data_IF_837705919902
#
_entry.id   IF_837705919902
#
_cell.length_a   1.000
_cell.length_b   1.000
_cell.length_c   1.000
_cell.angle_alpha   90.00
_cell.angle_beta   90.00
_cell.angle_gamma   90.00
#
_symmetry.space_group_name_H-M   'P 1'
#
loop_
_entity.id
_entity.type
_entity.pdbx_description
1 polymer ?
#
# COMPACT_ATOMS: atom_id res chain seq x y z
N UNK A 1 31.29 23.16 12.50
CA UNK A 1 29.83 24.18 13.13
C UNK A 1 28.54 23.16 12.66
N UNK A 2 27.79 23.30 13.62
CA UNK A 2 26.55 22.60 13.79
C UNK A 2 25.39 23.25 12.58
N UNK A 3 24.66 23.38 12.14
CA UNK A 3 23.65 24.28 12.19
C UNK A 3 21.89 22.64 12.08
N UNK A 4 21.95 22.99 13.44
CA UNK A 4 20.45 22.24 13.62
C UNK A 4 19.16 23.25 13.30
N UNK A 5 18.39 23.13 12.33
CA UNK A 5 16.83 24.10 11.90
C UNK A 5 15.99 22.98 11.64
N UNK A 6 14.86 23.09 12.17
CA UNK A 6 14.25 23.81 13.19
C UNK A 6 13.08 23.03 12.99
N UNK A 7 12.80 21.82 13.96
CA UNK A 7 11.30 21.40 13.97
C UNK A 7 10.81 21.78 15.68
N UNK A 8 10.05 22.97 15.04
CA UNK A 8 9.39 23.48 16.81
C UNK A 8 8.19 24.27 16.28
N UNK A 9 7.20 23.10 15.34
CA UNK A 9 5.87 23.79 15.51
C UNK A 9 4.93 23.51 16.59
N UNK A 10 4.95 24.16 17.87
CA UNK A 10 4.40 23.88 19.23
C UNK A 10 3.19 23.19 19.48
N UNK A 11 3.15 21.96 19.16
CA UNK A 11 1.52 21.44 19.15
C UNK A 11 0.89 21.84 20.74
N UNK A 12 -0.08 22.58 20.95
CA UNK A 12 -0.33 22.86 21.93
C UNK A 12 -1.55 22.11 22.54
N UNK A 13 -0.64 21.62 23.71
CA UNK A 13 -1.97 20.32 24.60
C UNK A 13 -2.80 20.88 25.06
N UNK A 14 -3.92 20.89 24.79
CA UNK A 14 -5.13 21.09 25.69
C UNK A 14 -5.30 19.52 26.86
N UNK A 15 -4.85 19.74 27.55
CA UNK A 15 -5.48 18.88 28.59
C UNK A 15 -6.88 19.14 29.34
N UNK A 16 -7.30 18.70 28.62
CA UNK A 16 -8.71 18.11 28.80
C UNK A 16 -8.72 16.93 29.59
N UNK A 17 -9.01 16.75 31.23
CA UNK A 17 -9.16 16.03 31.91
C UNK A 17 -10.11 14.96 31.22
N UNK A 18 -9.76 14.14 30.89
CA UNK A 18 -10.28 13.08 29.96
C UNK A 18 -9.97 11.35 30.63
N UNK A 19 -11.03 10.46 30.63
CA UNK A 19 -10.66 9.35 30.98
C UNK A 19 -9.34 8.28 30.24
N UNK A 20 -9.57 7.11 30.37
CA UNK A 20 -8.56 6.12 29.59
C UNK A 20 -9.53 5.41 28.56
N UNK A 21 -8.89 5.35 27.16
CA UNK A 21 -9.74 4.98 26.33
C UNK A 21 -9.46 3.58 26.22
N UNK A 22 -10.34 2.44 26.01
CA UNK A 22 -10.07 1.03 25.81
C UNK A 22 -10.41 1.30 24.66
N UNK A 23 -9.24 0.31 23.28
CA UNK A 23 -9.19 0.44 22.45
C UNK A 23 -9.04 -1.06 22.04
N UNK A 24 -10.15 -1.74 21.34
CA UNK A 24 -9.83 -3.19 20.86
C UNK A 24 -8.49 -3.34 19.65
N UNK A 25 -8.25 -4.08 19.96
CA UNK A 25 -7.34 -4.62 19.02
C UNK A 25 -7.16 -6.46 18.08
N UNK A 26 -7.57 -6.00 16.70
CA UNK A 26 -7.80 -7.39 15.64
C UNK A 26 -6.60 -7.53 14.86
N UNK A 27 -5.45 -8.06 15.43
CA UNK A 27 -4.22 -8.09 14.33
C UNK A 27 -3.85 -9.88 14.23
N UNK A 28 -3.37 -9.86 12.48
CA UNK A 28 -2.48 -11.46 13.25
C UNK A 28 -1.95 -11.59 13.69
N UNK A 29 -1.56 -13.08 14.11
CA UNK A 29 -0.68 -13.16 15.55
C UNK A 29 0.89 -12.74 14.88
N UNK A 30 1.40 -12.91 13.43
CA UNK A 30 2.83 -12.67 13.09
C UNK A 30 2.55 -11.16 12.87
N UNK A 31 2.11 -10.43 13.00
CA UNK A 31 2.19 -9.18 13.29
C UNK A 31 1.52 -8.58 14.82
N UNK A 32 1.83 -8.70 15.53
CA UNK A 32 1.62 -8.77 17.22
C UNK A 32 2.87 -8.65 17.85
N UNK A 33 4.00 -9.17 17.06
CA UNK A 33 4.90 -8.75 17.59
C UNK A 33 5.86 -7.67 17.65
N UNK A 34 4.98 -6.83 17.04
CA UNK A 34 6.05 -5.03 16.99
C UNK A 34 4.75 -4.46 17.93
N UNK A 35 3.57 -4.64 17.78
CA UNK A 35 2.82 -4.06 18.42
C UNK A 35 2.69 -4.98 19.90
N UNK A 36 3.56 -6.02 20.90
CA UNK A 36 3.30 -6.17 21.80
C UNK A 36 4.37 -5.36 22.94
N UNK A 37 5.26 -4.36 22.55
CA UNK A 37 5.32 -3.22 23.38
C UNK A 37 4.07 -2.52 23.50
N UNK A 38 3.34 -1.93 22.84
CA UNK A 38 1.60 -1.27 22.20
C UNK A 38 0.69 -2.29 23.78
N UNK A 39 1.19 -3.26 23.31
CA UNK A 39 -0.30 -3.69 23.75
C UNK A 39 -0.30 -4.23 25.50
N UNK A 40 0.88 -4.05 26.01
CA UNK A 40 1.79 -4.71 27.41
C UNK A 40 1.16 -3.31 28.01
N UNK A 41 0.67 -1.96 27.93
CA UNK A 41 1.16 -1.02 28.82
C UNK A 41 -0.17 -0.05 28.17
N UNK A 42 -0.50 0.42 29.39
CA UNK A 42 -1.69 2.00 29.34
C UNK A 42 -0.47 2.82 29.62
N UNK A 43 -0.93 3.96 28.18
CA UNK A 43 0.17 4.78 27.86
C UNK A 43 -0.71 5.96 26.87
N UNK A 44 -0.23 7.62 27.43
CA UNK A 44 -1.07 8.37 26.89
C UNK A 44 -2.33 8.09 26.87
N UNK A 45 -2.79 7.29 28.00
CA UNK A 45 -4.53 7.75 28.19
C UNK A 45 -5.36 6.19 27.17
N UNK A 46 -4.15 5.52 26.37
CA UNK A 46 -5.11 4.54 25.44
C UNK A 46 -4.74 2.88 26.05
N UNK A 47 -5.27 2.22 26.41
CA UNK A 47 -5.50 0.54 27.29
C UNK A 47 -5.74 0.24 25.62
N UNK A 48 -4.79 -1.09 25.82
CA UNK A 48 -5.38 -2.01 24.45
C UNK A 48 -5.70 -3.43 24.79
N UNK A 49 -6.99 -4.14 24.54
CA UNK A 49 -7.68 -4.95 24.70
C UNK A 49 -7.44 -6.05 23.42
N UNK A 50 -6.39 -6.97 23.53
CA UNK A 50 -7.04 -7.76 22.27
C UNK A 50 -7.72 -8.72 22.09
N UNK A 51 -8.08 -8.82 20.94
CA UNK A 51 -9.49 -9.31 20.54
C UNK A 51 -9.33 -10.05 19.81
N UNK A 52 -9.72 -11.50 20.35
CA UNK A 52 -9.31 -12.91 19.80
C UNK A 52 -10.58 -13.00 19.12
N UNK A 53 -10.79 -13.08 17.43
CA UNK A 53 -11.87 -13.66 16.74
C UNK A 53 -11.55 -14.91 16.28
N UNK A 54 -10.79 -15.96 17.04
CA UNK A 54 -10.80 -17.63 16.64
C UNK A 54 -11.37 -18.18 17.69
N UNK A 55 -11.83 -17.35 18.65
CA UNK A 55 -12.51 -17.40 20.26
C UNK A 55 -13.90 -18.12 19.55
N UNK A 56 -14.37 -19.67 19.83
CA UNK A 56 -15.44 -20.33 19.39
C UNK A 56 -16.72 -19.16 20.34
N UNK A 57 -16.70 -18.88 20.75
CA UNK A 57 -17.67 -18.22 22.20
C UNK A 57 -18.11 -16.99 21.87
N UNK A 58 -17.29 -16.31 20.63
CA UNK A 58 -17.63 -14.77 19.91
C UNK A 58 -18.45 -15.16 18.57
N UNK A 59 -19.97 -15.23 19.05
CA UNK A 59 -21.18 -15.72 17.95
C UNK A 59 -21.50 -14.31 17.67
N UNK A 60 -21.75 -12.91 17.98
CA UNK A 60 -22.54 -12.14 18.38
C UNK A 60 -21.57 -10.85 18.86
N UNK A 61 -22.10 -9.84 18.46
CA UNK A 61 -21.43 -8.32 18.92
C UNK A 61 -21.70 -8.25 20.02
N UNK A 62 -22.49 -8.71 20.89
CA UNK A 62 -22.86 -8.78 22.49
C UNK A 62 -22.08 -10.04 23.27
N UNK A 63 -21.10 -10.33 23.06
CA UNK A 63 -20.32 -11.80 23.41
C UNK A 63 -18.50 -10.55 23.36
N UNK A 64 -18.45 -9.85 22.23
CA UNK A 64 -17.12 -9.31 22.37
C UNK A 64 -17.57 -7.96 23.57
N UNK A 65 -18.49 -7.57 23.41
CA UNK A 65 -18.46 -6.44 25.08
C UNK A 65 -18.62 -6.94 26.31
N UNK A 66 -19.41 -8.01 25.88
CA UNK A 66 -19.41 -9.47 27.43
C UNK A 66 -17.94 -9.96 27.94
N UNK A 67 -17.03 -10.17 27.11
CA UNK A 67 -15.66 -10.82 27.31
C UNK A 67 -14.87 -9.59 27.51
N UNK A 68 -14.36 -8.57 26.23
CA UNK A 68 -13.69 -7.92 26.36
C UNK A 68 -14.05 -6.35 27.04
N UNK A 69 -15.13 -6.31 27.86
CA UNK A 69 -15.66 -4.91 28.14
C UNK A 69 -16.41 -3.96 27.21
N UNK A 70 -16.57 -2.44 27.58
CA UNK A 70 -16.75 -1.60 26.94
C UNK A 70 -15.22 -1.25 26.49
N UNK A 71 -15.22 -0.47 25.02
CA UNK A 71 -14.68 -0.56 23.95
C UNK A 71 -15.08 0.88 23.17
N UNK A 72 -13.69 2.03 23.19
CA UNK A 72 -14.13 3.40 22.73
C UNK A 72 -13.83 3.23 21.19
N UNK A 73 -12.55 2.42 21.00
CA UNK A 73 -12.44 2.13 19.38
C UNK A 73 -11.95 0.55 19.45
N UNK A 74 -12.02 0.26 17.95
CA UNK A 74 -11.34 -0.86 17.36
C UNK A 74 -10.97 -0.59 16.43
N UNK A 75 -8.95 -0.75 16.81
CA UNK A 75 -7.76 -1.00 15.61
C UNK A 75 -8.00 -2.16 15.11
N UNK A 76 -7.89 -2.11 14.02
CA UNK A 76 -8.25 -3.79 13.36
C UNK A 76 -7.27 -4.03 11.90
N UNK A 77 -6.93 -4.68 12.02
CA UNK A 77 -6.20 -5.33 10.46
C UNK A 77 -6.91 -6.68 9.91
N UNK A 78 -8.20 -6.11 9.70
CA UNK A 78 -9.50 -7.29 9.07
C UNK A 78 -9.04 -7.55 7.79
N UNK A 79 -8.03 -7.28 6.75
CA UNK A 79 -7.99 -7.38 5.52
C UNK A 79 -7.73 -8.92 5.38
N UNK A 80 -6.45 -9.60 5.91
CA UNK A 80 -6.54 -10.94 5.83
C UNK A 80 -7.75 -11.89 5.77
N UNK A 81 -8.66 -11.25 6.73
CA UNK A 81 -10.14 -12.00 6.67
C UNK A 81 -11.24 -11.64 5.65
N UNK A 82 -10.87 -10.47 4.77
CA UNK A 82 -11.58 -10.02 3.70
C UNK A 82 -11.02 -10.78 2.53
N UNK A 83 -9.63 -11.13 2.30
CA UNK A 83 -9.05 -12.13 1.26
C UNK A 83 -9.44 -13.30 1.55
N UNK A 84 -9.51 -13.81 2.74
CA UNK A 84 -9.94 -15.04 2.71
C UNK A 84 -11.32 -15.67 2.19
N UNK A 85 -12.11 -14.73 2.94
CA UNK A 85 -13.74 -14.52 2.80
C UNK A 85 -14.12 -14.66 1.63
N UNK A 86 -13.81 -13.93 0.76
CA UNK A 86 -13.71 -14.04 -0.79
C UNK A 86 -13.24 -15.31 -1.25
N UNK A 87 -12.19 -15.76 -0.96
CA UNK A 87 -11.72 -16.97 -1.44
C UNK A 87 -12.21 -18.71 -0.94
N UNK A 88 -13.62 -17.73 0.02
CA UNK A 88 -14.42 -19.43 0.21
C UNK A 88 -13.92 -19.90 1.49
N UNK A 89 -13.06 -19.15 2.53
CA UNK A 89 -13.28 -19.23 4.13
C UNK A 89 -14.22 -18.97 4.80
N UNK A 90 -15.12 -20.01 5.05
CA UNK A 90 -16.47 -19.21 5.79
C UNK A 90 -16.10 -19.00 7.08
N UNK A 91 -14.96 -19.57 7.98
CA UNK A 91 -14.05 -18.61 9.23
C UNK A 91 -14.48 -17.56 8.92
N UNK A 92 -13.00 -16.95 8.25
CA UNK A 92 -12.92 -15.86 7.83
C UNK A 92 -14.17 -14.95 7.70
N UNK A 93 -15.36 -15.04 6.80
CA UNK A 93 -16.83 -15.04 6.71
C UNK A 93 -17.57 -14.53 7.40
N UNK A 94 -17.37 -15.42 8.36
CA UNK A 94 -17.91 -15.03 9.93
C UNK A 94 -17.56 -14.05 10.38
N UNK A 95 -16.11 -14.29 10.76
CA UNK A 95 -15.67 -13.31 11.84
C UNK A 95 -15.88 -11.58 11.57
N UNK A 96 -15.81 -11.64 9.61
CA UNK A 96 -15.71 -10.06 9.11
C UNK A 96 -17.18 -9.86 9.44
N UNK A 97 -18.26 -10.83 9.19
CA UNK A 97 -19.85 -10.56 9.24
C UNK A 97 -20.02 -9.81 10.77
N UNK A 98 -19.30 -10.79 11.82
CA UNK A 98 -19.57 -10.59 12.80
C UNK A 98 -19.14 -9.04 13.41
N UNK A 99 -17.89 -8.57 13.26
CA UNK A 99 -17.25 -7.03 13.19
C UNK A 99 -18.09 -6.11 12.45
N UNK A 100 -18.54 -6.28 11.61
CA UNK A 100 -19.77 -5.52 10.40
C UNK A 100 -21.11 -5.60 11.17
N UNK A 101 -21.32 -6.62 11.53
CA UNK A 101 -22.61 -6.40 12.95
C UNK A 101 -22.25 -5.76 14.24
N UNK A 102 -21.22 -5.70 14.85
CA UNK A 102 -20.25 -4.69 15.67
C UNK A 102 -20.11 -3.40 15.30
N UNK A 103 -19.98 -2.66 14.35
CA UNK A 103 -19.67 -1.99 13.63
C UNK A 103 -21.24 -0.88 13.89
N UNK A 104 -22.13 -2.11 13.20
CA UNK A 104 -23.46 -1.39 13.28
C UNK A 104 -24.38 -1.53 14.45
N UNK A 105 -24.21 -2.21 15.50
CA UNK A 105 -24.40 -2.19 16.62
C UNK A 105 -24.42 -1.30 17.71
N UNK A 106 -22.43 -0.82 17.76
CA UNK A 106 -21.99 0.02 18.02
C UNK A 106 -21.35 1.36 17.71
N UNK A 107 -22.04 2.19 16.57
CA UNK A 107 -21.75 3.44 16.09
C UNK A 107 -21.08 4.00 16.83
N UNK A 108 -21.04 4.00 18.26
CA UNK A 108 -20.02 5.32 18.96
C UNK A 108 -18.60 4.46 19.07
N UNK A 109 -18.64 3.32 18.49
CA UNK A 109 -16.93 2.64 18.69
C UNK A 109 -16.75 3.17 17.69
N UNK A 110 -15.64 3.69 17.67
CA UNK A 110 -14.70 3.94 16.42
C UNK A 110 -14.17 2.64 15.56
N UNK A 111 -14.23 2.61 14.23
CA UNK A 111 -13.47 1.37 13.85
C UNK A 111 -12.37 2.27 13.04
N UNK A 112 -11.21 2.00 13.51
CA UNK A 112 -9.83 2.53 12.89
C UNK A 112 -9.35 1.18 12.11
N UNK A 113 -9.55 1.60 10.67
CA UNK A 113 -10.34 2.62 9.98
C UNK A 113 -11.46 1.99 9.36
N UNK A 114 -12.16 2.27 8.61
CA UNK A 114 -13.47 2.10 8.25
C UNK A 114 -13.30 0.79 7.32
N UNK A 115 -13.96 -0.27 7.67
CA UNK A 115 -14.18 -1.70 7.16
C UNK A 115 -14.29 -1.83 5.64
N UNK A 116 -14.99 -0.74 5.22
CA UNK A 116 -14.94 -0.31 3.82
C UNK A 116 -14.18 0.06 2.67
N UNK A 117 -13.87 0.96 3.33
CA UNK A 117 -12.33 1.76 3.03
C UNK A 117 -11.17 0.91 3.20
N UNK A 118 -10.88 -0.08 3.95
CA UNK A 118 -9.92 -1.43 4.16
C UNK A 118 -10.46 -2.31 2.96
N UNK A 119 -11.63 -2.76 2.50
CA UNK A 119 -11.77 -3.57 1.68
C UNK A 119 -11.33 -3.17 0.89
N UNK A 120 -11.10 -1.74 -0.25
CA UNK A 120 -10.82 -1.64 -0.78
C UNK A 120 -9.64 -1.72 -2.06
N UNK A 121 -8.16 -1.51 -0.42
CA UNK A 121 -6.99 -2.32 -0.76
C UNK A 121 -6.67 -3.18 -0.84
N UNK A 122 -7.92 -4.48 -0.12
CA UNK A 122 -7.81 -5.78 -0.16
C UNK A 122 -7.85 -5.94 -1.68
N UNK A 123 -8.10 -5.01 -2.87
CA UNK A 123 -8.44 -5.37 -4.14
C UNK A 123 -7.39 -4.53 -5.69
N UNK A 124 -6.41 -4.81 -5.75
CA UNK A 124 -5.10 -4.10 -6.82
C UNK A 124 -5.89 -3.48 -7.67
N UNK A 125 -6.98 -3.96 -8.26
CA UNK A 125 -7.84 -3.50 -9.98
C UNK A 125 -8.61 -2.47 -8.79
N UNK A 126 -9.35 -2.43 -8.14
CA UNK A 126 -10.15 -1.76 -7.30
C UNK A 126 -9.25 -0.08 -6.80
N UNK A 127 -8.24 -0.91 -6.52
CA UNK A 127 -6.83 0.60 -5.62
C UNK A 127 -6.38 1.17 -7.26
N UNK A 128 -6.36 0.32 -8.12
CA UNK A 128 -5.85 1.22 -9.32
C UNK A 128 -6.76 2.21 -10.06
N UNK A 129 -7.89 1.51 -10.57
CA UNK A 129 -9.68 2.56 -10.53
C UNK A 129 -9.77 3.45 -9.80
N UNK A 130 -9.23 3.58 -8.36
CA UNK A 130 -9.47 4.59 -7.33
C UNK A 130 -8.17 5.92 -7.68
N UNK A 131 -6.96 5.23 -8.39
CA UNK A 131 -5.75 5.91 -8.58
C UNK A 131 -6.06 6.70 -9.53
N UNK A 132 -6.60 6.38 -10.36
CA UNK A 132 -7.08 6.82 -11.94
C UNK A 132 -7.56 7.61 -12.05
N UNK A 133 -8.97 7.35 -10.79
CA UNK A 133 -9.95 8.74 -10.90
C UNK A 133 -9.30 9.76 -10.33
N UNK A 134 -8.34 9.81 -8.98
CA UNK A 134 -7.91 10.78 -8.49
C UNK A 134 -6.61 11.15 -9.00
N UNK A 135 -5.84 10.47 -9.97
CA UNK A 135 -5.24 11.22 -11.35
C UNK A 135 -5.62 12.45 -11.93
N UNK A 136 -7.11 11.73 -12.24
CA UNK A 136 -7.84 13.29 -12.93
C UNK A 136 -8.04 14.85 -12.39
N UNK A 137 -7.74 14.46 -11.02
CA UNK A 137 -8.34 15.73 -9.76
C UNK A 137 -6.57 15.82 -9.72
N UNK A 138 -5.81 15.48 -10.03
CA UNK A 138 -4.38 15.74 -9.23
C UNK A 138 -3.48 16.66 -9.98
N UNK A 139 -4.24 17.68 -11.32
CA UNK A 139 -3.88 18.41 -11.67
C UNK A 139 -2.47 18.34 -12.18
N UNK A 140 -2.16 17.00 -12.57
CA UNK A 140 -1.03 16.18 -12.99
C UNK A 140 0.25 16.27 -11.78
N UNK A 141 -0.08 16.26 -10.57
CA UNK A 141 0.85 15.38 -9.57
C UNK A 141 1.38 13.93 -9.64
N UNK A 142 0.28 13.74 -9.65
CA UNK A 142 1.20 11.79 -10.16
C UNK A 142 0.06 10.89 -11.42
N UNK A 143 0.98 9.92 -11.86
CA UNK A 143 0.22 9.05 -13.18
C UNK A 143 -0.03 7.98 -12.18
N UNK A 144 -0.75 7.05 -12.90
CA UNK A 144 -1.05 5.68 -12.61
C UNK A 144 -0.20 5.08 -13.76
N UNK A 145 0.73 3.96 -13.66
CA UNK A 145 1.03 3.53 -14.70
C UNK A 145 -0.54 2.22 -15.62
N UNK A 146 -0.17 2.44 -16.83
CA UNK A 146 -1.63 1.91 -17.89
C UNK A 146 -1.60 0.46 -17.20
N UNK A 147 -2.38 -0.36 -16.80
CA UNK A 147 -2.94 -1.72 -16.31
C UNK A 147 -4.16 -2.14 -17.24
N UNK A 148 -4.23 -3.59 -17.06
CA UNK A 148 -4.82 -4.17 -17.46
C UNK A 148 -5.13 -5.50 -16.61
N UNK A 149 -5.98 -5.92 -16.54
CA UNK A 149 -7.03 -6.92 -15.39
C UNK A 149 -7.14 -8.48 -16.55
N UNK A 150 -6.53 -9.53 -16.11
CA UNK A 150 -6.97 -10.93 -16.59
C UNK A 150 -7.20 -11.53 -15.99
N UNK A 151 -8.78 -12.17 -15.50
CA UNK A 151 -9.43 -12.60 -14.85
C UNK A 151 -10.15 -13.83 -15.63
N UNK A 152 -9.74 -14.04 -16.95
CA UNK A 152 -10.21 -15.02 -17.19
C UNK A 152 -9.08 -15.35 -18.55
N UNK A 153 -9.40 -16.51 -19.14
CA UNK A 153 -8.69 -17.26 -20.56
C UNK A 153 -8.69 -16.12 -21.60
N UNK A 154 -9.94 -15.78 -21.33
CA UNK A 154 -10.20 -14.97 -22.90
C UNK A 154 -9.88 -13.48 -22.88
N UNK A 155 -9.65 -12.94 -21.37
CA UNK A 155 -8.97 -11.69 -21.16
C UNK A 155 -7.95 -11.67 -20.80
N UNK A 156 -6.99 -12.86 -20.91
CA UNK A 156 -5.95 -12.78 -21.25
C UNK A 156 -5.20 -12.99 -22.36
N UNK A 157 -5.83 -13.75 -23.48
CA UNK A 157 -5.81 -13.33 -25.27
C UNK A 157 -6.13 -12.17 -25.40
N UNK A 158 -6.93 -11.19 -24.87
CA UNK A 158 -7.25 -10.24 -25.05
C UNK A 158 -6.05 -9.01 -24.94
N UNK A 159 -5.36 -9.57 -23.85
CA UNK A 159 -3.98 -8.33 -23.51
C UNK A 159 -3.12 -9.14 -23.94
N UNK A 160 -2.78 -10.25 -24.46
CA UNK A 160 -1.86 -10.60 -25.46
C UNK A 160 -1.89 -10.26 -26.87
N UNK A 161 -2.93 -9.49 -27.21
CA UNK A 161 -3.35 -9.03 -28.58
C UNK A 161 -2.74 -7.67 -28.23
N UNK A 162 -3.23 -6.85 -27.10
CA UNK A 162 -3.39 -5.09 -26.78
C UNK A 162 -1.18 -5.15 -27.24
N UNK A 163 -1.00 -5.63 -25.94
CA UNK A 163 0.42 -5.31 -25.79
C UNK A 163 1.29 -5.21 -27.09
N UNK A 164 2.11 -4.08 -27.13
CA UNK A 164 2.81 -3.23 -28.22
C UNK A 164 2.20 -3.01 -29.45
N UNK A 165 0.46 -2.86 -29.50
CA UNK A 165 0.25 -3.28 -30.10
C UNK A 165 -0.60 -1.34 -30.16
N UNK A 166 -0.49 -0.52 -31.42
CA UNK A 166 -0.80 0.94 -31.33
C UNK A 166 -2.18 0.83 -30.90
N UNK A 167 -2.05 2.06 -29.74
CA UNK A 167 -3.12 2.38 -28.92
C UNK A 167 -3.17 3.73 -28.32
N UNK A 168 -4.06 4.47 -28.02
CA UNK A 168 -4.23 6.23 -27.11
C UNK A 168 -2.71 5.82 -26.23
N UNK A 169 -2.23 6.81 -25.48
CA UNK A 169 -0.94 6.55 -24.67
C UNK A 169 -1.34 6.32 -23.43
N UNK A 170 -2.84 6.73 -23.17
CA UNK A 170 -3.39 5.95 -21.87
C UNK A 170 -3.81 4.76 -21.34
N UNK A 171 -4.07 3.82 -22.52
CA UNK A 171 -4.39 2.55 -22.66
C UNK A 171 -3.24 2.05 -23.42
N UNK A 172 -1.84 2.19 -23.38
CA UNK A 172 -0.66 1.75 -24.11
C UNK A 172 -0.05 0.76 -23.52
N UNK A 173 -0.26 -0.76 -23.51
CA UNK A 173 0.38 -1.66 -22.94
C UNK A 173 2.21 -2.08 -23.48
N UNK A 174 2.45 -1.20 -23.08
CA UNK A 174 4.20 -1.67 -23.70
C UNK A 174 5.18 -2.36 -22.86
N UNK A 175 5.80 -3.48 -23.31
CA UNK A 175 6.96 -4.17 -22.73
C UNK A 175 7.99 -2.96 -22.09
N UNK A 176 8.42 -3.56 -21.06
CA UNK A 176 8.22 -4.46 -20.21
C UNK A 176 6.90 -4.02 -19.22
N UNK A 177 6.25 -5.51 -18.75
CA UNK A 177 5.47 -4.96 -17.56
C UNK A 177 5.40 -5.91 -16.82
N UNK A 178 5.24 -5.00 -15.14
CA UNK A 178 4.82 -5.87 -14.44
C UNK A 178 3.52 -6.69 -13.99
N UNK A 179 4.24 -8.18 -13.79
CA UNK A 179 2.50 -8.65 -13.36
C UNK A 179 2.33 -9.09 -11.92
N UNK A 180 1.29 -9.20 -11.23
CA UNK A 180 0.87 -9.13 -9.78
C UNK A 180 -0.69 -9.58 -9.73
N UNK A 181 -0.54 -10.38 -9.04
CA UNK A 181 -2.20 -10.84 -8.32
C UNK A 181 -3.41 -10.29 -8.42
N UNK A 182 -4.58 -9.80 -8.74
CA UNK A 182 -5.55 -8.92 -7.89
C UNK A 182 -5.59 -8.97 -6.50
N UNK A 183 -5.14 -10.12 -5.69
CA UNK A 183 -5.37 -9.76 -4.30
C UNK A 183 -4.34 -9.25 -3.72
N UNK A 184 -4.27 -8.14 -3.14
CA UNK A 184 -3.40 -7.30 -2.38
C UNK A 184 -2.41 -7.62 -1.62
N UNK A 185 -2.99 -8.51 -0.53
CA UNK A 185 -2.21 -9.39 0.45
C UNK A 185 -3.16 -10.86 0.60
N UNK A 186 -2.47 -11.42 2.19
CA UNK A 186 -3.22 -12.12 2.68
C UNK A 186 -2.11 -13.71 2.66
N UNK A 187 -2.57 -13.78 0.96
CA UNK A 187 -1.94 -15.23 0.01
C UNK A 187 -0.54 -14.90 -0.03
N UNK A 188 0.63 -16.02 -0.12
CA UNK A 188 1.69 -15.96 -0.86
C UNK A 188 1.77 -15.46 -2.02
N UNK A 189 0.82 -15.85 -2.89
CA UNK A 189 0.26 -15.27 -4.34
C UNK A 189 0.26 -13.94 -4.19
N UNK A 190 -0.14 -13.05 -3.19
CA UNK A 190 0.08 -11.46 -3.63
C UNK A 190 1.01 -10.87 -3.14
N UNK A 191 2.06 -11.92 -2.61
CA UNK A 191 3.50 -11.25 -2.92
C UNK A 191 4.66 -11.61 -4.04
N UNK A 192 4.29 -12.24 -4.61
CA UNK A 192 4.64 -13.03 -6.08
C UNK A 192 4.53 -12.07 -7.51
N UNK A 193 5.21 -11.34 -7.98
CA UNK A 193 5.70 -10.70 -9.19
C UNK A 193 5.90 -11.49 -9.85
N UNK A 194 6.14 -11.31 -11.26
CA UNK A 194 6.76 -11.10 -13.08
C UNK A 194 7.32 -9.89 -13.29
N UNK A 195 8.17 -9.68 -13.55
CA UNK A 195 8.42 -8.59 -15.05
C UNK A 195 8.80 -9.26 -16.54
N UNK A 196 8.26 -9.38 -16.99
CA UNK A 196 7.79 -9.56 -19.06
C UNK A 196 8.77 -8.61 -19.32
N UNK A 197 9.31 -8.83 -20.37
CA UNK A 197 10.06 -8.07 -21.18
C UNK A 197 9.75 -8.42 -22.67
N UNK A 198 9.34 -9.54 -22.97
CA UNK A 198 9.27 -10.25 -24.60
C UNK A 198 8.28 -10.83 -24.58
N UNK A 199 7.03 -10.88 -25.51
CA UNK A 199 5.69 -10.93 -26.01
C UNK A 199 5.78 -12.46 -25.34
N UNK A 200 6.54 -13.46 -26.05
CA UNK A 200 6.85 -14.70 -25.86
C UNK A 200 6.81 -15.39 -24.02
N UNK A 201 7.26 -14.41 -23.20
CA UNK A 201 7.51 -14.44 -22.28
C UNK A 201 5.87 -14.43 -20.88
N UNK A 202 4.71 -13.72 -22.06
CA UNK A 202 3.76 -13.42 -21.25
C UNK A 202 2.98 -14.68 -21.17
N UNK A 203 2.90 -14.98 -19.86
CA UNK A 203 2.51 -16.65 -19.63
C UNK A 203 1.27 -16.36 -18.58
N UNK A 204 0.19 -17.38 -18.32
CA UNK A 204 -0.67 -17.22 -17.37
C UNK A 204 -0.07 -17.68 -15.82
N UNK A 205 -0.33 -17.19 -14.94
CA UNK A 205 0.15 -16.86 -13.72
C UNK A 205 -1.02 -16.84 -13.03
N UNK A 206 -2.13 -17.53 -13.08
CA UNK A 206 -2.78 -17.47 -12.16
C UNK A 206 -4.38 -16.72 -12.37
N UNK A 207 -5.38 -16.60 -12.34
CA UNK A 207 -6.09 -15.69 -12.28
C UNK A 207 -7.15 -15.22 -11.12
N UNK A 208 -7.21 -14.56 -10.37
CA UNK A 208 -7.19 -13.04 -11.21
C UNK A 208 -5.85 -12.08 -11.09
N UNK A 209 -5.15 -11.49 -12.03
CA UNK A 209 -4.48 -11.12 -12.41
C UNK A 209 -4.10 -9.56 -12.98
N UNK A 210 -3.20 -8.52 -12.60
CA UNK A 210 -3.04 -7.19 -12.96
C UNK A 210 -1.83 -7.23 -13.62
N UNK A 211 -1.35 -6.66 -15.27
CA UNK A 211 -0.68 -6.49 -15.74
C UNK A 211 0.02 -5.28 -16.17
N UNK A 212 0.51 -4.30 -15.50
CA UNK A 212 0.90 -2.90 -15.56
C UNK A 212 2.18 -2.50 -16.31
N UNK A 213 2.72 -1.46 -17.05
CA UNK A 213 3.43 -1.26 -17.71
C UNK A 213 4.61 -0.93 -16.36
N UNK A 214 5.82 -1.50 -16.57
CA UNK A 214 6.73 -1.31 -16.11
C UNK A 214 7.86 0.18 -16.66
N UNK A 215 7.82 0.99 -14.87
CA UNK A 215 8.20 2.51 -15.65
C UNK A 215 9.81 2.38 -15.04
N UNK A 216 10.61 2.65 -16.16
CA UNK A 216 11.94 2.77 -15.84
C UNK A 216 12.35 3.77 -14.40
N UNK A 217 12.72 3.39 -13.45
CA UNK A 217 13.00 4.73 -11.79
C UNK A 217 14.12 4.59 -11.28
N UNK A 218 15.77 4.49 -12.26
CA UNK A 218 16.97 4.48 -11.41
C UNK A 218 16.67 3.55 -10.04
N UNK A 219 15.67 2.50 -9.68
CA UNK A 219 15.70 1.53 -8.87
C UNK A 219 15.24 2.50 -7.37
N UNK A 220 15.04 3.46 -7.95
CA UNK A 220 14.70 4.34 -6.26
C UNK A 220 13.19 4.31 -6.15
N UNK A 221 12.57 4.00 -4.99
CA UNK A 221 11.07 3.93 -4.78
C UNK A 221 11.12 4.88 -3.10
N UNK A 222 10.06 6.09 -3.47
CA UNK A 222 9.81 6.47 -2.56
C UNK A 222 8.07 6.24 -1.87
N UNK A 223 8.58 5.52 -0.47
CA UNK A 223 7.41 4.63 0.47
C UNK A 223 7.05 5.94 1.50
N UNK A 224 5.74 6.12 1.35
CA UNK A 224 5.02 6.67 1.92
C UNK A 224 4.30 6.50 2.64
N UNK A 225 4.21 6.46 4.52
CA UNK A 225 3.66 6.50 5.67
C UNK A 225 3.07 7.20 6.28
N UNK A 226 1.62 7.01 6.11
CA UNK A 226 0.87 7.77 6.67
C UNK A 226 0.01 7.47 8.14
N UNK A 227 0.22 8.10 9.03
CA UNK A 227 -0.30 7.98 10.23
C UNK A 227 -1.11 9.46 10.99
N UNK A 228 -2.27 9.17 10.63
CA UNK A 228 -3.53 10.29 10.70
C UNK A 228 -2.91 11.57 9.81
N UNK A 229 -2.55 12.70 10.43
CA UNK A 229 -2.17 13.95 9.64
C UNK A 229 -0.82 13.56 9.10
N UNK A 230 0.25 12.89 10.16
CA UNK A 230 0.89 12.94 9.53
C UNK A 230 1.60 11.72 8.83
N UNK A 231 2.49 12.11 7.27
CA UNK A 231 3.17 11.46 6.21
C UNK A 231 4.49 11.36 6.56
N UNK A 232 5.29 9.86 6.59
CA UNK A 232 6.89 9.99 6.78
C UNK A 232 7.04 9.57 5.84
N UNK A 233 8.20 10.11 4.85
CA UNK A 233 8.64 9.55 3.50
C UNK A 233 10.18 8.93 3.27
N UNK A 234 10.39 7.79 2.94
CA UNK A 234 11.52 7.09 3.04
C UNK A 234 11.72 6.65 1.91
N UNK A 235 13.11 7.04 0.86
CA UNK A 235 13.40 5.95 0.28
C UNK A 235 14.19 4.93 0.15
N UNK A 236 13.82 4.17 -0.73
CA UNK A 236 14.22 2.72 -0.51
C UNK A 236 14.58 1.94 -2.20
N UNK A 237 15.71 1.01 -2.16
CA UNK A 237 15.68 0.18 -3.02
C UNK A 237 14.57 -0.30 -3.50
N UNK A 238 14.66 -0.25 -5.29
CA UNK A 238 13.40 -0.84 -6.06
C UNK A 238 14.14 -1.92 -7.34
N UNK A 239 13.13 -2.35 -7.84
CA UNK A 239 13.79 -3.04 -9.19
C UNK A 239 14.67 -2.39 -10.16
N UNK A 240 15.86 -2.65 -10.58
CA UNK A 240 16.82 -1.92 -11.11
C UNK A 240 15.89 -1.51 -12.88
N UNK A 241 16.71 -0.21 -13.58
CA UNK A 241 16.02 -0.10 -14.58
C UNK A 241 16.08 -1.81 -16.01
N UNK A 242 15.20 -2.09 -16.98
CA UNK A 242 15.40 -2.79 -17.19
C UNK A 242 15.48 -2.32 -19.07
N UNK A 243 16.12 -3.30 -19.69
CA UNK A 243 16.31 -2.97 -21.26
C UNK A 243 15.34 -3.68 -21.64
N UNK A 244 15.41 -3.20 -23.59
CA UNK A 244 14.45 -4.17 -24.36
C UNK A 244 14.60 -5.70 -24.25
N UNK A 245 14.02 -6.46 -24.23
CA UNK A 245 14.80 -8.32 -24.58
C UNK A 245 15.30 -8.61 -23.31
N UNK A 246 15.59 -8.02 -21.98
CA UNK A 246 16.13 -8.26 -20.77
C UNK A 246 15.43 -9.57 -20.70
N UNK A 247 16.05 -10.89 -19.70
CA UNK A 247 15.24 -11.51 -19.15
C UNK A 247 13.61 -11.90 -18.66
N UNK A 248 13.20 -12.67 -18.90
CA UNK A 248 11.78 -12.26 -17.47
C UNK A 248 12.29 -13.09 -16.05
N UNK A 249 11.77 -12.28 -15.00
CA UNK A 249 12.16 -12.61 -13.48
C UNK A 249 10.76 -12.80 -12.89
N UNK A 250 10.62 -13.59 -12.02
CA UNK A 250 10.15 -14.45 -11.23
C UNK A 250 10.45 -13.88 -9.88
N UNK A 251 9.94 -12.97 -9.08
CA UNK A 251 10.43 -12.97 -7.57
C UNK A 251 8.94 -12.47 -6.29
N UNK A 252 9.63 -13.10 -5.32
CA UNK A 252 8.66 -12.78 -4.05
C UNK A 252 9.39 -11.39 -3.55
N UNK A 253 8.37 -10.38 -3.27
CA UNK A 253 8.91 -8.84 -2.76
C UNK A 253 8.79 -9.18 -1.30
N UNK A 254 8.91 -9.87 -0.51
CA UNK A 254 9.37 -10.14 0.99
C UNK A 254 10.64 -10.36 1.05
N UNK A 255 10.96 -10.86 -0.35
CA UNK A 255 12.72 -11.12 -0.29
C UNK A 255 13.34 -10.43 -0.67
N UNK A 256 14.77 -10.39 -0.77
CA UNK A 256 15.48 -9.21 -1.78
C UNK A 256 15.31 -9.03 -3.09
N UNK A 257 15.39 -7.91 -3.73
CA UNK A 257 14.71 -7.32 -5.11
C UNK A 257 15.70 -8.38 -6.04
N UNK A 258 15.24 -8.46 -6.95
CA UNK A 258 16.14 -8.51 -8.47
C UNK A 258 17.40 -7.44 -8.41
N UNK A 259 18.41 -7.70 -9.03
CA UNK A 259 19.33 -7.03 -9.58
C UNK A 259 19.27 -6.74 -10.98
N UNK A 260 20.41 -6.26 -11.25
CA UNK A 260 20.57 -6.18 -12.81
C UNK A 260 20.80 -7.04 -13.39
N UNK A 261 21.72 -7.89 -12.60
CA UNK A 261 22.28 -10.18 -12.92
C UNK A 261 21.12 -10.35 -13.48
N UNK A 262 19.96 -10.45 -12.95
CA UNK A 262 18.67 -11.16 -12.88
C UNK A 262 18.38 -11.11 -14.19
N UNK A 263 18.51 -9.85 -14.39
CA UNK A 263 17.76 -9.39 -15.55
C UNK A 263 18.70 -9.74 -17.31
N UNK A 264 19.65 -10.24 -16.96
CA UNK A 264 20.65 -10.68 -18.08
C UNK A 264 20.48 -11.37 -18.85
N UNK A 265 20.26 -12.36 -19.83
CA UNK A 265 20.72 -13.05 -20.65
C UNK A 265 22.13 -13.05 -21.03
N UNK A 266 22.25 -15.45 -21.31
CA UNK A 266 23.59 -15.45 -21.62
C UNK A 266 23.68 -14.72 -23.15
N UNK A 267 23.18 -13.81 -23.87
CA UNK A 267 23.54 -13.60 -24.99
C UNK A 267 23.17 -11.75 -25.36
N UNK A 268 22.92 -11.41 -24.42
CA UNK A 268 23.21 -10.03 -24.33
C UNK A 268 24.12 -9.07 -23.16
N UNK A 269 25.42 -8.84 -23.87
CA UNK A 269 26.35 -8.00 -22.77
C UNK A 269 25.59 -6.87 -21.68
N UNK A 270 26.34 -6.88 -20.67
CA UNK A 270 25.55 -5.72 -20.00
C UNK A 270 25.09 -4.09 -20.92
N UNK A 271 24.06 -3.83 -21.25
CA UNK A 271 23.71 -2.41 -21.66
C UNK A 271 24.57 -1.75 -21.37
N UNK A 272 25.80 -0.99 -21.77
CA UNK A 272 26.35 -0.28 -21.43
C UNK A 272 25.41 0.78 -21.11
N UNK A 273 25.68 1.74 -19.76
CA UNK A 273 24.64 2.07 -19.14
C UNK A 273 24.64 3.46 -20.39
N UNK A 274 23.02 3.23 -20.79
CA UNK A 274 22.52 3.73 -21.68
C UNK A 274 22.44 5.49 -21.28
N UNK A 275 23.95 5.94 -21.85
CA UNK A 275 23.60 7.09 -22.01
C UNK A 275 22.65 7.10 -23.12
N UNK A 276 21.63 7.52 -22.58
CA UNK A 276 20.42 8.32 -23.16
C UNK A 276 20.99 9.31 -24.09
N UNK A 277 21.46 9.20 -25.05
CA UNK A 277 22.17 10.03 -25.37
C UNK A 277 21.47 11.71 -25.09
N UNK A 278 22.97 12.17 -24.83
CA UNK A 278 22.05 13.65 -24.00
C UNK A 278 21.76 14.28 -25.47
N UNK A 279 20.88 14.20 -26.28
CA UNK A 279 20.64 15.44 -26.80
C UNK A 279 20.34 16.34 -26.06
N UNK A 280 21.17 16.85 -26.11
CA UNK A 280 21.24 18.43 -25.54
C UNK A 280 20.10 19.21 -26.14
N UNK A 281 18.87 19.58 -25.21
CA UNK A 281 18.03 19.91 -26.19
C UNK A 281 16.82 19.69 -25.39
N UNK A 282 16.73 19.50 -23.90
CA UNK A 282 15.95 20.10 -22.92
C UNK A 282 16.09 19.98 -21.90
N UNK A 283 17.20 20.62 -21.20
CA UNK A 283 17.45 20.79 -19.48
C UNK A 283 15.53 20.18 -18.75
N UNK A 284 15.55 19.10 -18.93
CA UNK A 284 14.53 18.77 -17.70
C UNK A 284 14.84 19.75 -16.31
N UNK A 285 14.46 20.59 -15.61
CA UNK A 285 14.69 20.97 -14.96
C UNK A 285 15.10 19.77 -13.32
N UNK A 286 16.10 19.14 -13.22
CA UNK A 286 15.94 18.68 -12.09
C UNK A 286 15.43 18.72 -10.42
N UNK A 287 14.48 18.33 -10.53
CA UNK A 287 14.08 18.52 -9.43
C UNK A 287 14.50 18.04 -8.24
N UNK A 288 14.52 18.54 -7.16
CA UNK A 288 15.58 18.76 -5.66
C UNK A 288 14.93 17.12 -4.70
N UNK A 289 15.68 16.67 -4.12
CA UNK A 289 15.04 15.58 -3.29
C UNK A 289 13.77 16.43 -2.54
N UNK A 290 13.75 17.66 -2.15
CA UNK A 290 12.73 18.09 -1.40
C UNK A 290 11.59 18.14 -1.67
N UNK A 291 11.72 18.88 -3.23
CA UNK A 291 10.64 18.85 -3.86
C UNK A 291 10.10 17.75 -4.37
N UNK A 292 10.39 16.24 -4.59
CA UNK A 292 10.09 15.10 -4.88
C UNK A 292 9.38 14.35 -3.62
N UNK A 293 9.81 14.76 -2.43
CA UNK A 293 9.64 14.52 -1.28
C UNK A 293 8.25 15.39 -0.39
N UNK A 294 8.14 16.35 -0.76
CA UNK A 294 6.88 17.20 -0.90
C UNK A 294 5.23 16.83 -1.76
N UNK A 295 6.27 16.27 -3.08
CA UNK A 295 5.08 16.15 -4.04
C UNK A 295 4.72 14.48 -3.28
N UNK A 296 5.35 13.58 -3.03
CA UNK A 296 5.21 12.56 -2.17
C UNK A 296 4.46 12.34 -0.94
N UNK A 297 4.15 13.57 -0.51
CA UNK A 297 3.37 14.00 0.88
C UNK A 297 2.31 14.43 0.64
N UNK A 298 2.46 15.40 -0.65
CA UNK A 298 1.08 15.84 -0.96
C UNK A 298 -0.24 14.37 -2.07
N UNK A 299 0.61 13.90 -2.85
CA UNK A 299 0.30 12.41 -3.15
C UNK A 299 -0.35 11.90 -2.04
N UNK A 300 0.10 11.25 -0.46
CA UNK A 300 -0.44 10.92 0.37
C UNK A 300 -1.59 11.68 0.75
N UNK A 301 -2.11 12.92 0.86
CA UNK A 301 -2.63 13.88 1.60
C UNK A 301 -4.12 13.37 0.20
N UNK A 302 -3.96 13.48 -0.45
CA UNK A 302 -4.92 13.24 -1.74
C UNK A 302 -5.41 12.02 -1.83
N UNK A 303 -4.44 10.93 -1.42
CA UNK A 303 -5.05 9.15 -0.82
C UNK A 303 -5.93 9.37 0.37
N UNK A 304 -5.16 10.00 0.74
CA UNK A 304 -6.15 9.87 2.58
C UNK A 304 -7.68 10.16 2.58
N UNK A 305 -7.85 11.41 1.78
CA UNK A 305 -8.77 12.14 1.66
C UNK A 305 -9.98 11.39 0.79
N UNK A 306 -9.45 10.42 -0.32
CA UNK A 306 -10.30 9.69 -1.41
C UNK A 306 -10.70 9.04 -0.63
N UNK A 307 -9.67 8.02 0.54
CA UNK A 307 -10.01 6.57 1.20
C UNK A 307 -11.06 6.63 2.67
N UNK A 308 -10.77 7.84 2.94
CA UNK A 308 -11.06 8.12 4.60
C UNK A 308 -10.46 7.23 5.36
N UNK A 309 -8.70 6.78 5.21
CA UNK A 309 -8.15 5.85 6.14
C UNK A 309 -7.04 6.52 6.58
N UNK A 310 -6.83 5.91 7.57
CA UNK A 310 -5.89 6.93 8.64
C UNK A 310 -4.14 6.51 8.52
N UNK A 311 -4.69 5.22 8.59
CA UNK A 311 -3.59 3.69 8.52
C UNK A 311 -3.25 3.32 7.59
N UNK A 312 -2.03 3.78 6.30
CA UNK A 312 -2.09 2.65 4.94
C UNK A 312 -0.28 3.76 4.74
N UNK A 313 0.25 2.65 3.53
CA UNK A 313 1.21 2.96 3.31
C UNK A 313 0.82 3.17 1.61
N UNK A 314 2.05 3.77 0.65
CA UNK A 314 2.31 4.28 -0.45
C UNK A 314 3.33 3.77 -1.24
N UNK A 315 3.62 3.55 -2.34
CA UNK A 315 4.61 3.22 -3.06
C UNK A 315 5.01 4.30 -4.10
N UNK A 316 5.92 5.07 -4.39
CA UNK A 316 5.65 5.80 -5.73
C UNK A 316 6.96 5.75 -6.39
N UNK A 317 7.54 5.88 -7.38
CA UNK A 317 8.23 5.82 -8.17
C UNK A 317 8.35 7.39 -8.80
N UNK A 318 9.78 7.58 -9.35
CA UNK A 318 10.13 8.83 -10.38
C UNK A 318 10.37 7.99 -11.89
N UNK A 319 9.17 8.64 -13.32
CA UNK A 319 9.96 8.18 -14.19
C UNK A 319 11.50 8.70 -14.67
N UNK A 320 12.39 7.46 -15.40
CA UNK A 320 13.58 8.52 -15.62
C UNK A 320 13.23 9.25 -16.28
N UNK A 321 12.58 9.00 -17.92
CA UNK A 321 12.20 9.67 -18.86
C UNK A 321 11.88 11.24 -18.82
N UNK A 322 10.92 10.83 -17.97
CA UNK A 322 9.64 12.16 -18.06
C UNK A 322 10.06 12.78 -16.58
N UNK A 323 10.54 12.68 -15.19
CA UNK A 323 10.50 13.04 -14.42
C UNK A 323 9.15 13.20 -13.78
N UNK A 324 8.00 12.24 -14.45
CA UNK A 324 6.65 12.37 -13.64
C UNK A 324 6.83 11.28 -12.68
N UNK A 325 5.39 11.40 -11.35
CA UNK A 325 5.72 10.46 -10.66
C UNK A 325 4.77 9.61 -10.58
N UNK A 326 4.87 8.05 -10.25
CA UNK A 326 3.32 7.24 -10.53
C UNK A 326 3.30 6.16 -9.00
N UNK A 327 2.15 6.90 -8.53
CA UNK A 327 1.98 5.53 -7.50
C UNK A 327 1.52 4.29 -8.17
N UNK A 328 2.48 3.36 -7.63
CA UNK A 328 2.45 2.09 -8.16
C UNK A 328 1.53 1.13 -7.34
N UNK A 329 1.46 0.95 -5.89
CA UNK A 329 0.97 0.18 -4.61
C UNK A 329 0.05 1.07 -3.79
N UNK A 330 -0.70 0.72 -3.25
CA UNK A 330 -1.51 1.31 -1.53
C UNK A 330 -2.08 0.33 -0.74
N UNK A 331 -1.01 0.12 0.48
CA UNK A 331 -1.32 -1.00 1.11
C UNK A 331 -2.21 -0.32 2.47
N UNK A 332 -2.89 -1.24 3.13
CA UNK A 332 -3.63 -1.17 4.30
C UNK A 332 -2.41 -1.01 5.91
N UNK A 333 -2.55 -0.74 6.37
CA UNK A 333 -1.81 -0.54 7.69
C UNK A 333 -0.28 -1.52 7.50
N UNK A 334 0.52 -0.42 6.90
CA UNK A 334 2.15 -1.29 6.25
C UNK A 334 2.69 -1.47 7.60
N UNK A 335 4.34 -1.84 7.66
CA UNK A 335 5.20 -2.36 8.62
C UNK A 335 5.11 -0.85 9.57
N UNK A 336 5.54 0.31 8.79
CA UNK A 336 5.68 1.39 9.78
C UNK A 336 7.28 1.29 10.14
N UNK A 337 8.02 0.81 8.85
CA UNK A 337 9.68 0.29 9.34
C UNK A 337 10.47 1.73 10.11
N UNK A 338 10.32 3.07 9.18
CA UNK A 338 11.22 3.96 9.17
C UNK A 338 10.27 5.28 9.75
N UNK A 339 9.10 4.91 10.57
CA UNK A 339 8.51 5.52 11.79
C UNK A 339 9.01 5.23 12.91
N UNK A 340 9.90 6.41 13.25
CA UNK A 340 10.22 6.34 15.04
C UNK A 340 8.96 6.95 15.85
N UNK A 341 9.04 6.57 16.73
CA UNK A 341 8.02 6.78 17.97
C UNK A 341 6.59 6.18 17.37
N UNK A 342 6.40 5.51 16.50
CA UNK A 342 5.52 4.91 15.96
C UNK A 342 4.28 4.43 17.27
N UNK A 343 4.60 3.92 18.44
CA UNK A 343 3.76 3.60 19.55
C UNK A 343 3.25 4.97 20.20
N UNK A 344 3.44 5.90 20.28
CA UNK A 344 3.39 7.35 21.19
C UNK A 344 2.41 7.89 19.86
N UNK A 345 3.09 7.65 18.52
CA UNK A 345 2.43 8.74 17.29
C UNK A 345 0.51 8.14 16.89
N UNK A 346 0.68 6.86 17.27
CA UNK A 346 -0.38 5.64 16.94
C UNK A 346 -1.59 6.16 18.28
N UNK A 347 -0.88 6.50 19.15
CA UNK A 347 -1.82 6.51 20.53
C UNK A 347 -2.33 7.83 20.29
N UNK A 348 -1.67 8.50 19.81
CA UNK A 348 -2.20 10.30 20.27
C UNK A 348 -3.14 10.50 18.68
N UNK A 349 -2.80 9.79 17.76
CA UNK A 349 -4.07 9.66 16.47
C UNK A 349 -5.06 8.72 16.61
N UNK A 350 -5.24 7.39 17.62
CA UNK A 350 -6.02 6.88 18.13
C UNK A 350 -7.20 7.94 19.42
N UNK A 351 -6.39 8.64 20.07
CA UNK A 351 -7.42 9.73 20.64
C UNK A 351 -7.96 10.85 19.93
N UNK A 352 -7.32 11.11 19.29
CA UNK A 352 -7.66 12.42 18.51
C UNK A 352 -8.98 11.82 17.64
N UNK A 353 -8.72 10.53 16.72
CA UNK A 353 -10.14 9.93 16.48
C UNK A 353 -11.47 9.15 17.12
N UNK A 354 -10.53 9.49 18.33
CA UNK A 354 -11.93 9.22 19.36
C UNK A 354 -12.18 10.39 19.95
N UNK A 355 -12.32 11.70 19.85
CA UNK A 355 -12.46 12.97 20.38
C UNK A 355 -13.17 13.59 19.32
N UNK A 356 -12.83 13.54 18.24
CA UNK A 356 -13.17 13.81 16.85
C UNK A 356 -15.03 12.55 16.33
#
# INVERSE_FOLDING_TARGET
MSVAAGVSDIIHYCDLNMGELSVGVIFPAKKLGRLQSVLSETRDGVRFVLIDLSDPALVTPRDITAKYGRLDAVLHKLAHEMVFARLGDDAAGRRLTLMEAFARQHPHVKMIDPIASVQLLTDRHAACEMLVRLQETSSGLFNVPPFFVADSPERFQELVARVDNAQPPSLSLQLPLICKSVEACATDRSHMMSVVTKRSDLQYVGYPAIYQTFINHSGRLFKGYVLGPLINVAERRSLPNIAAGANHVHFNTQEQYPTTEDFHGEDHPPAAPTAVAATAGASTPSKTQEEILAAVRRIGEMIRAQLGLSLFGFDVIMADATGELFVIDVNYFPSYKELDEFDSILRQHIRRTCEC
#
